data_IF_804599558047
#
_entry.id   IF_804599558047
#
_cell.length_a   1.000
_cell.length_b   1.000
_cell.length_c   1.000
_cell.angle_alpha   90.00
_cell.angle_beta   90.00
_cell.angle_gamma   90.00
#
_symmetry.space_group_name_H-M   'P 1'
#
loop_
_entity.id
_entity.type
_entity.pdbx_description
1 polymer ?
#
# COMPACT_ATOMS: atom_id res chain seq x y z
N UNK A 1 11.58 3.06 -14.53
CA UNK A 1 12.02 3.44 -13.61
C UNK A 1 12.48 2.79 -12.23
N UNK A 2 13.72 2.74 -11.95
CA UNK A 2 13.98 1.52 -10.63
C UNK A 2 12.82 2.25 -9.03
N UNK A 3 12.73 1.34 -8.32
CA UNK A 3 12.31 1.95 -7.72
C UNK A 3 12.83 3.01 -6.63
N UNK A 4 14.20 3.07 -6.50
CA UNK A 4 15.13 3.99 -5.63
C UNK A 4 15.00 4.93 -6.36
N UNK A 5 14.54 5.20 -7.67
CA UNK A 5 13.97 6.05 -7.98
C UNK A 5 12.86 6.91 -8.23
N UNK A 6 11.71 6.15 -7.78
CA UNK A 6 10.60 6.55 -7.65
C UNK A 6 10.11 6.79 -6.09
N UNK A 7 10.75 6.36 -4.74
CA UNK A 7 11.23 6.51 -3.44
C UNK A 7 11.03 8.13 -3.80
N UNK A 8 12.30 8.36 -4.39
CA UNK A 8 13.42 9.63 -4.46
C UNK A 8 11.96 10.87 -4.79
N UNK A 9 11.60 10.79 -6.22
CA UNK A 9 10.68 11.30 -6.74
C UNK A 9 9.70 11.25 -6.71
N UNK A 10 8.84 10.25 -5.59
CA UNK A 10 7.65 10.96 -4.76
C UNK A 10 8.14 12.24 -3.36
N UNK A 11 8.95 12.01 -2.98
CA UNK A 11 9.36 12.44 -1.78
C UNK A 11 9.74 14.28 -2.34
N UNK A 12 10.30 14.43 -2.74
CA UNK A 12 10.91 15.18 -4.04
C UNK A 12 9.43 16.17 -3.76
N UNK A 13 9.04 15.16 -4.71
CA UNK A 13 7.51 15.99 -5.18
C UNK A 13 6.85 16.71 -4.29
N UNK A 14 6.54 15.79 -2.87
CA UNK A 14 6.07 16.28 -2.10
C UNK A 14 6.27 17.37 -1.01
N UNK A 15 7.38 17.34 -1.16
CA UNK A 15 8.57 18.30 -0.64
C UNK A 15 8.23 20.03 -1.66
N UNK A 16 8.45 19.81 -2.55
CA UNK A 16 7.66 21.04 -3.46
C UNK A 16 6.97 21.53 -3.25
N UNK A 17 6.04 20.47 -2.75
CA UNK A 17 4.31 20.85 -1.91
C UNK A 17 4.33 21.45 -0.74
N UNK A 18 5.27 22.00 -0.48
CA UNK A 18 5.11 21.84 1.08
C UNK A 18 5.50 20.78 2.09
N UNK A 19 5.18 19.77 1.82
CA UNK A 19 5.77 18.58 3.13
C UNK A 19 6.83 18.86 3.43
N UNK A 20 6.82 17.90 4.98
CA UNK A 20 7.81 17.93 5.74
C UNK A 20 8.56 16.39 5.27
N UNK A 21 9.25 15.91 4.67
CA UNK A 21 9.74 14.45 4.70
C UNK A 21 10.43 13.82 5.99
N UNK A 22 9.40 12.81 6.49
CA UNK A 22 9.84 12.27 7.50
C UNK A 22 10.25 10.94 7.37
N UNK A 23 11.37 10.48 8.29
CA UNK A 23 11.86 9.25 8.31
C UNK A 23 10.61 7.94 8.64
N UNK A 24 10.96 6.92 8.08
CA UNK A 24 10.02 5.93 8.37
C UNK A 24 9.98 5.54 10.36
N UNK A 25 8.80 4.97 10.31
CA UNK A 25 9.26 4.66 11.61
C UNK A 25 9.14 3.24 11.65
N UNK A 26 9.86 2.73 13.16
CA UNK A 26 10.23 0.94 13.22
C UNK A 26 8.99 0.54 12.42
N UNK A 27 8.86 -0.81 12.54
CA UNK A 27 8.05 -1.58 12.03
C UNK A 27 6.92 -2.05 13.39
N UNK A 28 7.97 -2.16 15.12
CA UNK A 28 7.37 -1.70 15.57
C UNK A 28 6.81 -0.67 16.65
N UNK A 29 5.32 -0.47 16.27
CA UNK A 29 4.81 0.71 16.87
C UNK A 29 5.24 1.15 18.08
N UNK A 30 5.91 1.96 19.03
CA UNK A 30 6.26 2.36 20.40
C UNK A 30 5.01 2.52 21.18
N UNK A 31 4.35 2.93 20.21
CA UNK A 31 3.10 4.00 21.07
C UNK A 31 1.87 3.29 20.85
N UNK A 32 1.41 2.28 20.44
CA UNK A 32 0.36 1.94 20.35
C UNK A 32 0.21 -0.31 20.15
N UNK A 33 -0.40 -0.37 21.65
CA UNK A 33 -0.45 -1.81 21.62
C UNK A 33 -1.52 -2.32 21.01
N UNK A 34 -2.21 -1.90 20.46
CA UNK A 34 -3.51 -2.14 19.47
C UNK A 34 -3.03 -2.54 18.37
N UNK A 35 -1.42 -2.36 17.94
CA UNK A 35 -0.72 -2.83 16.97
C UNK A 35 -0.05 -3.80 16.94
N UNK A 36 0.38 -4.93 16.09
CA UNK A 36 1.48 -5.84 16.37
C UNK A 36 2.37 -5.09 15.51
N UNK A 37 2.37 -4.86 14.76
CA UNK A 37 3.48 -4.42 13.32
C UNK A 37 2.40 -2.73 12.93
N UNK A 38 3.33 -1.55 12.45
CA UNK A 38 3.08 -0.57 11.90
C UNK A 38 2.74 -1.28 10.57
N UNK A 39 1.33 -1.15 10.10
CA UNK A 39 0.52 -1.79 8.54
C UNK A 39 0.35 -0.81 7.89
N UNK A 40 0.31 0.83 8.01
CA UNK A 40 0.26 1.68 7.00
C UNK A 40 0.93 2.90 7.44
N UNK A 41 1.26 3.91 6.35
CA UNK A 41 1.90 4.85 6.48
C UNK A 41 1.37 5.86 7.72
N UNK A 42 -0.02 6.21 8.20
CA UNK A 42 -0.67 6.75 8.92
C UNK A 42 -0.23 6.34 10.28
N UNK A 43 0.35 5.49 10.92
CA UNK A 43 0.27 4.84 12.09
C UNK A 43 1.04 5.83 13.07
N UNK A 44 2.23 6.47 12.48
CA UNK A 44 3.66 7.37 13.22
C UNK A 44 2.92 8.98 13.48
N UNK A 45 1.59 8.75 12.80
CA UNK A 45 1.06 9.97 12.85
C UNK A 45 -0.77 9.82 13.61
N UNK A 46 -1.04 8.45 14.27
CA UNK A 46 -2.56 8.19 14.61
C UNK A 46 -2.99 9.34 15.59
N UNK A 47 -1.56 9.51 16.32
CA UNK A 47 -1.97 10.97 17.34
C UNK A 47 -2.09 12.29 17.32
N UNK A 48 -1.54 12.64 15.83
CA UNK A 48 -1.55 13.70 15.28
C UNK A 48 -2.86 14.39 14.33
N UNK A 49 -3.64 13.16 14.06
CA UNK A 49 -4.95 13.04 13.35
C UNK A 49 -6.35 13.16 14.57
N UNK A 50 -5.84 12.61 15.27
CA UNK A 50 -6.42 12.65 16.61
C UNK A 50 -6.30 13.83 17.61
N UNK A 51 -5.87 15.13 17.31
CA UNK A 51 -5.59 16.23 18.13
C UNK A 51 -4.80 16.08 19.21
N UNK A 52 -3.81 15.09 19.49
CA UNK A 52 -3.31 14.45 20.70
C UNK A 52 -1.92 15.20 20.47
N UNK A 53 -1.65 14.73 19.55
CA UNK A 53 -0.02 15.38 19.47
C UNK A 53 0.17 17.09 18.37
N UNK A 54 0.77 18.00 18.86
CA UNK A 54 1.49 18.28 17.96
C UNK A 54 2.40 18.50 17.11
N UNK A 55 2.89 18.79 16.00
CA UNK A 55 4.13 18.73 15.03
C UNK A 55 4.48 19.64 14.43
N UNK A 56 5.67 20.38 14.45
CA UNK A 56 6.06 21.75 14.29
C UNK A 56 5.37 22.03 12.10
N UNK A 57 4.95 20.79 12.10
CA UNK A 57 4.93 21.00 10.54
C UNK A 57 2.89 20.79 10.16
N UNK A 58 2.03 20.92 9.58
CA UNK A 58 0.54 20.46 9.07
C UNK A 58 0.65 19.58 7.63
N UNK A 59 1.89 19.26 7.27
CA UNK A 59 1.70 18.72 5.85
C UNK A 59 3.39 17.76 6.10
N UNK A 60 3.19 16.34 5.43
CA UNK A 60 4.04 15.42 5.72
C UNK A 60 4.03 14.49 4.67
N UNK A 61 5.40 14.09 4.41
CA UNK A 61 5.34 13.11 3.36
C UNK A 61 6.33 12.10 3.89
N UNK A 62 6.32 10.79 3.98
CA UNK A 62 7.13 9.63 3.88
C UNK A 62 7.13 8.50 2.88
N UNK A 63 7.98 7.67 2.77
CA UNK A 63 8.26 6.21 2.42
C UNK A 63 8.60 5.26 4.19
N UNK A 64 6.80 4.74 4.42
CA UNK A 64 7.22 3.98 5.32
C UNK A 64 7.01 2.68 5.25
N UNK A 65 7.98 1.87 6.15
CA UNK A 65 8.00 0.64 6.18
C UNK A 65 6.65 -0.54 6.64
N UNK A 66 5.97 -1.22 5.96
CA UNK A 66 4.63 -1.58 6.54
C UNK A 66 4.81 -3.56 6.42
N UNK A 67 4.13 -3.91 7.70
CA UNK A 67 4.45 -5.58 7.61
C UNK A 67 2.76 -5.93 8.08
N UNK A 68 2.18 -6.63 7.18
CA UNK A 68 0.94 -7.25 7.26
C UNK A 68 0.85 -8.59 7.09
N UNK A 69 0.67 -9.25 8.86
CA UNK A 69 1.32 -10.36 8.64
C UNK A 69 0.04 -10.89 10.15
N UNK A 70 -1.34 -10.11 10.34
CA UNK A 70 -2.24 -10.42 10.90
C UNK A 70 -3.49 -9.42 11.12
N UNK A 71 -4.74 -9.58 12.13
CA UNK A 71 -5.24 -8.50 12.14
C UNK A 71 -6.65 -8.46 11.03
N UNK A 72 -6.92 -7.07 11.14
CA UNK A 72 -7.53 -6.75 9.96
C UNK A 72 -7.20 -6.45 8.46
N UNK A 73 -5.91 -6.22 8.21
CA UNK A 73 -4.86 -6.50 7.30
C UNK A 73 -3.86 -7.67 7.20
N UNK A 74 -4.28 -8.31 6.51
CA UNK A 74 -3.26 -9.95 6.78
C UNK A 74 -3.62 -10.05 4.79
N UNK A 75 -2.34 -10.16 5.07
CA UNK A 75 -1.65 -10.81 3.71
C UNK A 75 -0.88 -11.79 3.51
N UNK A 76 -0.79 -12.31 4.11
CA UNK A 76 0.00 -13.44 4.85
C UNK A 76 -0.38 -14.77 4.01
N UNK A 77 -1.07 -15.33 3.76
CA UNK A 77 -2.37 -16.38 2.85
C UNK A 77 -1.59 -15.84 1.42
N UNK A 78 -1.95 -14.91 0.89
CA UNK A 78 -1.77 -14.64 -0.72
C UNK A 78 -0.24 -14.19 -1.33
N UNK A 79 0.47 -14.18 0.18
CA UNK A 79 1.92 -14.19 -0.66
C UNK A 79 2.43 -15.33 -1.26
N UNK A 80 3.05 -14.95 -2.71
CA UNK A 80 3.32 -16.10 -3.62
C UNK A 80 2.10 -16.81 -4.26
N UNK A 81 0.71 -15.88 -4.06
CA UNK A 81 -0.27 -16.64 -4.84
C UNK A 81 -0.96 -15.47 -5.53
N UNK A 82 -0.61 -14.19 -5.30
CA UNK A 82 -1.12 -13.12 -5.73
C UNK A 82 0.07 -12.51 -6.64
N UNK A 83 -0.03 -11.67 -7.76
CA UNK A 83 1.17 -11.04 -8.27
C UNK A 83 1.77 -9.62 -7.12
N UNK A 84 0.07 -9.00 -6.27
CA UNK A 84 0.23 -8.02 -5.60
C UNK A 84 0.69 -8.01 -4.21
N UNK A 85 0.17 -9.13 -3.35
CA UNK A 85 0.33 -8.91 -2.10
C UNK A 85 1.83 -9.67 -1.48
N UNK A 86 2.29 -8.56 -0.25
CA UNK A 86 3.35 -9.17 0.12
C UNK A 86 3.06 -8.85 1.88
N UNK A 87 4.04 -9.52 2.60
CA UNK A 87 4.24 -9.78 4.23
C UNK A 87 4.58 -8.05 4.61
N UNK A 88 6.00 -7.81 4.23
CA UNK A 88 6.59 -6.80 3.55
C UNK A 88 6.58 -5.66 2.58
N UNK A 89 6.38 -4.95 3.21
CA UNK A 89 6.23 -3.38 1.63
C UNK A 89 6.48 -1.93 2.07
N UNK A 90 6.68 -1.41 1.56
CA UNK A 90 6.53 0.48 1.68
C UNK A 90 5.97 0.85 0.64
N UNK A 91 5.45 1.67 1.98
CA UNK A 91 4.31 2.32 1.34
C UNK A 91 4.57 4.17 1.39
N UNK A 92 4.32 4.56 -0.21
CA UNK A 92 4.77 6.12 0.15
C UNK A 92 3.60 6.61 0.06
N UNK A 93 3.58 7.79 1.25
CA UNK A 93 2.18 8.34 1.87
C UNK A 93 2.94 10.08 1.63
N UNK A 94 1.38 10.94 1.43
CA UNK A 94 1.40 12.18 1.94
C UNK A 94 0.02 12.35 2.46
N UNK A 95 0.72 13.18 3.48
CA UNK A 95 -0.28 13.59 5.04
C UNK A 95 -0.60 14.83 4.84
N UNK A 96 -2.09 15.54 5.52
CA UNK A 96 -2.17 17.09 6.14
C UNK A 96 -3.24 16.57 7.23
N UNK A 97 -2.70 17.41 7.74
CA UNK A 97 -3.08 17.58 9.65
C UNK A 97 -3.96 18.74 9.45
N UNK A 98 -5.23 18.50 8.59
CA UNK A 98 -6.24 20.19 8.61
C UNK A 98 -5.35 21.44 8.27
N UNK A 99 -4.76 21.24 6.96
CA UNK A 99 -4.10 22.39 6.24
C UNK A 99 -4.84 21.97 4.50
N UNK A 100 -5.18 20.89 4.15
CA UNK A 100 -5.46 20.88 2.93
C UNK A 100 -6.30 19.38 2.80
N UNK A 101 -7.42 19.43 1.63
CA UNK A 101 -8.24 18.16 1.85
C UNK A 101 -8.56 17.94 0.34
N UNK A 102 -9.76 17.12 0.00
CA UNK A 102 -9.63 16.62 -1.05
C UNK A 102 -9.41 17.12 -2.30
N UNK A 103 -9.35 18.03 -2.72
CA UNK A 103 -9.19 18.68 -3.92
C UNK A 103 -7.78 18.85 -4.20
N UNK A 104 -7.19 19.55 -3.38
CA UNK A 104 -5.82 19.35 -3.34
C UNK A 104 -4.54 18.00 -3.16
N UNK A 105 -5.50 16.61 -2.20
CA UNK A 105 -4.99 15.58 -2.67
C UNK A 105 -5.15 15.07 -3.48
N UNK A 106 -6.09 15.13 -4.43
CA UNK A 106 -6.44 14.87 -5.92
C UNK A 106 -5.71 15.13 -7.20
N UNK A 107 -5.78 16.56 -6.90
CA UNK A 107 -5.01 17.72 -7.54
C UNK A 107 -2.93 16.91 -7.67
N UNK A 108 -2.74 16.77 -6.18
CA UNK A 108 -1.15 15.86 -6.37
C UNK A 108 -1.38 13.97 -6.86
N UNK A 109 -2.23 13.89 -6.30
CA UNK A 109 -2.09 12.56 -7.00
C UNK A 109 -2.32 12.33 -8.31
N UNK A 110 -2.80 13.08 -8.95
CA UNK A 110 -2.98 13.15 -10.74
C UNK A 110 -1.93 13.35 -11.65
N UNK A 111 -1.75 14.67 -10.62
CA UNK A 111 -0.53 15.65 -11.76
C UNK A 111 0.94 13.98 -11.24
N UNK A 112 1.16 13.94 -10.17
CA UNK A 112 2.59 13.19 -9.90
C UNK A 112 2.53 11.68 -10.60
N UNK A 113 0.92 11.10 -10.71
CA UNK A 113 0.91 10.07 -11.69
C UNK A 113 1.31 10.29 -12.71
N UNK A 114 0.47 11.33 -13.96
CA UNK A 114 0.23 11.64 -14.91
C UNK A 114 1.68 12.55 -15.66
N UNK A 115 1.86 13.30 -15.02
CA UNK A 115 3.16 14.33 -15.20
C UNK A 115 4.53 14.09 -14.56
N UNK A 116 4.50 13.44 -13.46
CA UNK A 116 5.38 13.12 -12.60
C UNK A 116 5.85 11.88 -13.03
N UNK A 117 5.17 10.94 -12.74
CA UNK A 117 5.48 9.61 -13.82
C UNK A 117 5.35 9.12 -14.88
N UNK A 118 4.57 9.83 -15.50
CA UNK A 118 3.86 9.62 -17.17
C UNK A 118 2.91 8.70 -17.56
N UNK A 119 2.16 8.48 -16.37
CA UNK A 119 1.44 7.45 -16.95
C UNK A 119 0.12 7.76 -17.96
N UNK A 120 -0.50 6.87 -18.68
CA UNK A 120 -1.60 7.16 -19.32
C UNK A 120 -2.70 7.61 -18.70
N UNK A 121 -3.19 8.65 -18.81
CA UNK A 121 -4.41 8.88 -18.05
C UNK A 121 -5.85 8.23 -18.74
N UNK A 122 -5.82 7.53 -19.71
CA UNK A 122 -6.79 6.96 -20.08
C UNK A 122 -7.05 5.29 -19.73
N UNK A 123 -5.25 4.68 -19.20
CA UNK A 123 -5.90 3.66 -18.36
C UNK A 123 -5.56 3.73 -16.67
N UNK A 124 -6.01 5.12 -16.43
CA UNK A 124 -6.49 5.41 -15.11
C UNK A 124 -8.20 5.53 -14.92
N UNK A 125 -8.91 4.64 -13.56
CA UNK A 125 -9.90 4.81 -13.66
C UNK A 125 -9.91 5.12 -11.63
N UNK A 126 -10.91 5.35 -11.71
CA UNK A 126 -11.08 6.01 -9.69
C UNK A 126 -12.48 5.14 -9.25
N UNK A 127 -12.22 4.41 -8.18
CA UNK A 127 -13.13 4.20 -7.01
C UNK A 127 -13.41 5.32 -6.17
N UNK A 128 -14.46 5.66 -5.83
CA UNK A 128 -14.95 6.39 -4.60
C UNK A 128 -15.86 6.01 -3.68
N UNK A 129 -16.14 6.55 -2.31
CA UNK A 129 -17.34 5.68 -1.83
C UNK A 129 -18.62 6.49 -2.04
N UNK A 130 -19.39 5.37 -2.03
CA UNK A 130 -20.86 5.25 -3.06
C UNK A 130 -21.54 7.05 -3.03
N UNK A 131 -21.36 7.60 -1.07
CA UNK A 131 -21.81 8.47 -0.88
C UNK A 131 -20.91 10.08 -1.05
N UNK A 132 -19.99 9.80 -1.21
CA UNK A 132 -18.86 10.75 -1.50
C UNK A 132 -19.37 11.60 -2.99
N UNK A 133 -20.49 12.58 -3.15
CA UNK A 133 -20.59 13.19 -4.30
C UNK A 133 -19.19 14.27 -4.34
N UNK A 134 -19.19 14.75 -3.63
CA UNK A 134 -18.00 15.78 -3.51
C UNK A 134 -16.78 14.97 -4.06
N UNK A 135 -15.73 13.87 -3.57
CA UNK A 135 -15.34 13.23 -4.23
C UNK A 135 -15.36 13.23 -6.14
N UNK A 136 -16.86 12.72 -5.99
CA UNK A 136 -16.90 12.51 -7.76
C UNK A 136 -16.98 13.95 -8.27
N UNK A 137 -17.56 14.55 -7.99
CA UNK A 137 -17.65 16.46 -8.52
C UNK A 137 -16.02 16.76 -9.03
N UNK A 138 -15.02 16.32 -7.20
CA UNK A 138 -13.72 16.94 -7.95
C UNK A 138 -12.75 16.04 -8.40
N UNK A 139 -13.02 15.02 -8.87
CA UNK A 139 -12.43 13.79 -9.82
C UNK A 139 -12.77 14.42 -11.43
N UNK A 140 -13.77 14.68 -11.58
CA UNK A 140 -14.08 15.65 -13.15
C UNK A 140 -13.61 16.83 -12.89
N UNK A 141 -13.61 17.58 -11.87
CA UNK A 141 -13.54 19.27 -12.41
C UNK A 141 -11.83 19.48 -11.96
N UNK A 142 -11.16 18.81 -11.00
CA UNK A 142 -9.84 19.42 -10.87
C UNK A 142 -8.84 18.04 -11.76
N UNK A 143 -8.73 16.53 -11.83
CA UNK A 143 -8.36 15.72 -12.64
C UNK A 143 -9.11 15.70 -14.02
N UNK A 144 -9.91 15.73 -14.37
CA UNK A 144 -10.55 16.15 -15.31
C UNK A 144 -10.96 14.18 -15.63
N UNK A 145 -11.25 13.97 -15.12
CA UNK A 145 -11.35 12.38 -15.20
C UNK A 145 -12.77 12.38 -15.56
N UNK A 146 -13.23 11.39 -16.69
CA UNK A 146 -14.38 11.05 -17.45
C UNK A 146 -15.46 10.24 -16.26
N UNK A 147 -16.91 10.70 -16.39
CA UNK A 147 -17.58 10.06 -15.06
C UNK A 147 -17.71 8.90 -15.48
N UNK A 148 -17.58 8.32 -16.50
CA UNK A 148 -17.49 6.45 -16.56
C UNK A 148 -16.20 5.73 -16.48
N UNK A 149 -15.33 6.93 -16.15
CA UNK A 149 -14.14 5.85 -15.19
C UNK A 149 -13.96 6.28 -13.52
N UNK A 150 -15.27 6.29 -12.92
CA UNK A 150 -15.19 6.72 -11.63
C UNK A 150 -16.19 5.78 -11.13
N UNK A 151 -15.91 4.79 -10.44
CA UNK A 151 -16.94 3.86 -9.71
C UNK A 151 -17.01 4.12 -8.29
N UNK A 152 -18.23 3.93 -8.28
CA UNK A 152 -18.86 4.23 -6.86
C UNK A 152 -19.21 3.05 -5.71
N UNK A 153 -18.61 2.45 -4.99
CA UNK A 153 -18.47 1.30 -4.71
C UNK A 153 -18.93 1.30 -2.75
N UNK A 154 -19.24 0.49 -2.26
CA UNK A 154 -19.00 0.26 -0.82
C UNK A 154 -18.51 0.84 0.10
N UNK A 155 -18.91 0.26 1.86
CA UNK A 155 -17.74 0.47 2.96
C UNK A 155 -16.58 -0.29 2.65
N UNK A 156 -17.03 -1.53 1.91
CA UNK A 156 -16.12 -2.86 2.10
C UNK A 156 -14.68 -2.32 1.63
N UNK A 157 -15.11 -1.38 -0.09
CA UNK A 157 -13.88 -0.88 -0.80
C UNK A 157 -13.22 0.00 -0.45
N UNK A 158 -14.37 1.63 -0.54
CA UNK A 158 -13.97 2.96 -0.25
C UNK A 158 -14.07 3.29 0.83
N UNK A 159 -14.39 2.76 2.08
CA UNK A 159 -14.12 2.83 3.65
C UNK A 159 -13.19 2.31 4.27
N UNK A 160 -12.00 3.58 4.70
CA UNK A 160 -10.79 3.23 5.26
C UNK A 160 -11.21 3.12 6.56
N UNK A 161 -10.29 1.99 7.33
CA UNK A 161 -9.70 2.27 9.05
C UNK A 161 -8.75 1.74 9.39
N UNK A 162 -8.18 2.45 10.29
CA UNK A 162 -6.83 1.57 10.66
C UNK A 162 -6.49 0.37 11.53
N UNK A 163 -8.20 0.05 12.06
CA UNK A 163 -8.42 -1.25 12.72
C UNK A 163 -9.66 -0.91 13.52
N UNK A 164 -10.26 -1.57 14.14
CA UNK A 164 -11.74 -1.45 14.62
C UNK A 164 -11.88 -0.69 15.45
N UNK A 165 -10.72 -0.09 16.05
CA UNK A 165 -10.78 1.88 16.41
C UNK A 165 -9.83 2.77 15.91
N UNK A 166 -10.30 3.81 15.83
CA UNK A 166 -8.98 5.06 15.35
C UNK A 166 -9.64 5.51 14.00
N UNK A 167 -8.48 6.30 13.75
CA UNK A 167 -9.20 7.45 12.57
C UNK A 167 -9.51 6.75 11.40
N UNK A 168 -10.62 7.27 10.65
CA UNK A 168 -11.28 6.30 9.56
C UNK A 168 -12.04 7.00 8.68
N UNK A 169 -12.07 6.85 7.29
CA UNK A 169 -13.41 7.92 6.53
C UNK A 169 -13.25 7.06 5.28
N UNK A 170 -14.00 7.68 4.30
CA UNK A 170 -14.52 7.79 2.78
C UNK A 170 -12.79 7.80 2.27
N UNK A 171 -12.76 6.78 0.88
CA UNK A 171 -11.14 6.86 0.20
C UNK A 171 -11.66 6.94 -1.25
N UNK A 172 -10.73 7.31 -1.78
CA UNK A 172 -11.10 7.46 -3.51
C UNK A 172 -9.77 6.43 -3.63
N UNK A 173 -9.77 5.42 -4.49
CA UNK A 173 -8.86 4.88 -4.92
C UNK A 173 -8.17 5.48 -6.66
N UNK A 174 -7.07 5.06 -7.02
CA UNK A 174 -6.45 5.06 -8.37
C UNK A 174 -6.45 3.66 -8.73
N UNK A 175 -6.77 3.47 -10.09
CA UNK A 175 -6.60 1.89 -10.58
C UNK A 175 -5.93 2.01 -11.55
N UNK A 176 -4.96 1.31 -12.57
CA UNK A 176 -4.64 1.39 -13.43
C UNK A 176 -4.86 0.47 -14.40
N UNK A 177 -5.45 0.28 -15.65
CA UNK A 177 -6.25 -1.23 -16.31
C UNK A 177 -5.03 -1.24 -17.20
N UNK A 178 -4.41 -3.02 -16.71
CA UNK A 178 -3.04 -3.42 -17.42
C UNK A 178 -3.12 -4.02 -18.51
N UNK A 179 -4.28 -4.66 -19.09
CA UNK A 179 -4.51 -4.41 -20.29
C UNK A 179 -6.08 -5.89 -20.66
N UNK A 180 -6.69 -5.67 -21.26
CA UNK A 180 -7.68 -6.46 -21.89
C UNK A 180 -7.41 -7.57 -21.67
N UNK A 181 -6.02 -8.33 -21.95
CA UNK A 181 -5.19 -9.80 -22.07
C UNK A 181 -5.24 -10.45 -20.44
N UNK A 182 -5.21 -9.54 -19.41
CA UNK A 182 -5.45 -9.56 -17.98
C UNK A 182 -6.55 -9.91 -17.25
N UNK A 183 -7.92 -9.68 -18.48
CA UNK A 183 -9.18 -10.21 -17.91
C UNK A 183 -9.20 -11.49 -17.55
N UNK A 184 -10.33 -11.78 -16.40
CA UNK A 184 -10.23 -12.86 -15.91
C UNK A 184 -11.52 -13.66 -16.48
N UNK A 185 -12.38 -12.70 -17.45
CA UNK A 185 -13.78 -13.77 -18.38
C UNK A 185 -14.46 -12.49 -18.90
N UNK A 186 -16.20 -12.56 -19.71
CA UNK A 186 -16.37 -11.57 -19.92
C UNK A 186 -17.36 -10.62 -18.87
N UNK A 187 -17.35 -10.87 -17.56
CA UNK A 187 -17.80 -9.98 -16.18
C UNK A 187 -16.89 -9.14 -16.17
N UNK A 188 -15.70 -9.07 -16.29
CA UNK A 188 -14.09 -8.50 -15.85
C UNK A 188 -14.68 -7.38 -15.70
N UNK A 189 -14.60 -6.43 -14.27
CA UNK A 189 -14.54 -4.85 -14.43
C UNK A 189 -14.07 -4.66 -12.46
N UNK A 190 -14.28 -3.44 -12.85
CA UNK A 190 -14.06 -2.65 -11.42
C UNK A 190 -15.08 -2.99 -10.43
N UNK A 191 -15.10 -3.39 -9.46
CA UNK A 191 -15.87 -3.94 -8.55
C UNK A 191 -17.19 -4.93 -8.67
N UNK A 192 -15.99 -5.74 -9.73
CA UNK A 192 -17.14 -6.90 -10.36
C UNK A 192 -16.11 -8.16 -9.84
N UNK A 193 -14.76 -8.21 -10.01
CA UNK A 193 -13.40 -9.23 -9.76
C UNK A 193 -12.59 -8.90 -9.00
N UNK A 194 -12.05 -9.12 -8.50
CA UNK A 194 -10.34 -8.99 -8.00
C UNK A 194 -9.54 -9.41 -8.61
N UNK A 195 -9.51 -9.77 -9.97
CA UNK A 195 -8.50 -9.95 -10.61
C UNK A 195 -7.73 -8.61 -10.95
N UNK A 196 -6.07 -9.01 -11.30
CA UNK A 196 -5.40 -8.19 -11.14
C UNK A 196 -5.45 -7.00 -12.60
N UNK A 197 -6.50 -7.00 -13.11
CA UNK A 197 -6.23 -6.28 -14.46
C UNK A 197 -6.62 -4.74 -14.21
N UNK A 198 -7.38 -4.65 -12.85
CA UNK A 198 -7.50 -3.07 -12.83
C UNK A 198 -6.86 -3.03 -11.12
N UNK A 199 -5.65 -2.99 -11.44
CA UNK A 199 -4.60 -2.61 -10.07
C UNK A 199 -4.96 -1.55 -9.69
N UNK A 200 -5.11 -1.64 -8.54
CA UNK A 200 -5.06 -0.53 -7.48
C UNK A 200 -3.93 -0.02 -7.25
N UNK A 201 -3.30 1.10 -7.48
CA UNK A 201 -2.00 1.56 -7.16
C UNK A 201 -1.72 2.45 -5.91
N UNK A 202 -3.01 3.57 -5.68
CA UNK A 202 -2.89 4.44 -4.49
C UNK A 202 -4.70 4.90 -4.17
N UNK A 203 -4.08 4.63 -3.30
CA UNK A 203 -5.85 4.91 -2.16
C UNK A 203 -5.19 5.92 -1.28
N UNK A 204 -6.60 7.15 -1.48
CA UNK A 204 -6.62 8.46 -0.93
C UNK A 204 -7.76 8.54 0.40
N UNK A 205 -7.33 8.34 1.17
CA UNK A 205 -8.25 8.54 2.26
C UNK A 205 -8.26 9.68 3.07
N UNK A 206 -9.82 10.09 2.79
CA UNK A 206 -10.48 11.83 3.41
C UNK A 206 -10.72 11.52 5.22
N UNK A 207 -9.46 11.56 5.92
CA UNK A 207 -9.85 10.81 7.31
C UNK A 207 -10.66 12.32 8.38
N UNK A 208 -11.76 11.38 8.76
CA UNK A 208 -13.19 12.47 8.98
C UNK A 208 -13.59 12.26 10.07
N UNK A 209 -13.25 11.08 10.43
CA UNK A 209 -13.86 10.25 11.57
C UNK A 209 -12.95 9.43 12.83
N UNK A 210 -13.24 9.75 13.62
CA UNK A 210 -12.59 8.59 14.85
C UNK A 210 -13.74 7.52 15.20
N UNK A 211 -13.32 6.50 15.13
CA UNK A 211 -14.08 5.37 15.56
C UNK A 211 -14.09 4.39 16.51
N UNK A 212 -14.63 4.76 17.78
CA UNK A 212 -14.69 4.29 19.07
C UNK A 212 -15.02 2.42 18.67
N UNK A 213 -14.30 1.89 20.06
CA UNK A 213 -14.85 0.35 20.19
C UNK A 213 -16.87 0.13 20.45
N UNK A 214 -17.34 1.29 20.34
CA UNK A 214 -18.84 0.73 20.51
C UNK A 214 -18.91 0.84 18.86
N UNK A 215 -18.26 1.17 17.98
CA UNK A 215 -18.45 1.14 16.29
C UNK A 215 -18.76 2.40 16.03
N UNK A 216 -19.37 3.45 16.82
CA UNK A 216 -19.54 5.01 16.54
C UNK A 216 -18.32 5.59 16.37
N UNK A 217 -18.97 6.44 15.07
CA UNK A 217 -17.82 7.54 14.59
C UNK A 217 -18.30 8.70 14.95
N UNK A 218 -17.59 9.66 15.33
CA UNK A 218 -17.24 11.18 15.94
C UNK A 218 -16.14 11.92 14.90
N UNK A 219 -16.74 12.54 14.66
CA UNK A 219 -15.64 13.60 13.83
C UNK A 219 -14.13 14.14 14.45
N UNK A 220 -13.48 13.78 13.22
CA UNK A 220 -11.85 14.53 14.20
C UNK A 220 -12.16 16.26 14.19
N UNK A 221 -11.18 16.47 14.91
CA UNK A 221 -10.94 17.73 15.42
C UNK A 221 -10.98 18.82 13.68
N UNK A 222 -10.04 18.00 13.37
CA UNK A 222 -10.04 18.80 11.58
C UNK A 222 -9.78 17.44 10.18
N UNK A 223 -10.89 17.90 9.27
CA UNK A 223 -10.60 17.23 8.32
C UNK A 223 -9.09 16.67 7.60
N UNK A 224 -9.00 15.36 7.31
CA UNK A 224 -7.18 15.72 7.36
C UNK A 224 -7.36 14.66 6.05
N UNK A 225 -5.69 14.56 5.66
CA UNK A 225 -5.52 14.00 4.39
C UNK A 225 -4.40 12.41 4.70
N UNK A 226 -4.68 11.12 4.51
CA UNK A 226 -3.89 10.26 4.45
C UNK A 226 -3.32 9.45 2.95
N UNK A 227 -2.50 9.22 2.34
CA UNK A 227 -3.14 8.26 1.41
C UNK A 227 -1.60 7.43 1.30
N UNK A 228 -1.99 6.23 0.86
CA UNK A 228 -1.19 5.39 0.61
C UNK A 228 -1.00 4.70 -0.65
N UNK A 229 0.55 4.51 -1.09
CA UNK A 229 0.81 4.30 -2.76
C UNK A 229 1.60 3.22 -2.49
N UNK A 230 1.54 1.67 -2.82
CA UNK A 230 2.44 0.92 -2.77
C UNK A 230 3.53 0.57 -3.33
N UNK A 231 4.69 0.74 -2.82
CA UNK A 231 6.19 0.92 -4.03
C UNK A 231 6.31 -0.18 -4.84
N UNK A 232 6.05 -1.37 -4.55
CA UNK A 232 6.00 -2.46 -4.93
C UNK A 232 5.37 -2.55 -6.46
N UNK A 233 4.02 -1.98 -5.97
CA UNK A 233 3.19 -1.54 -6.65
C UNK A 233 3.11 -0.60 -8.06
N UNK A 234 3.60 -0.04 -7.60
CA UNK A 234 3.65 1.30 -8.47
C UNK A 234 5.14 1.15 -9.49
N UNK A 235 5.97 -0.03 -8.61
CA UNK A 235 7.28 -0.24 -9.62
C UNK A 235 7.35 -0.69 -10.84
N UNK A 236 6.22 -2.05 -10.25
CA UNK A 236 5.95 -3.07 -11.02
C UNK A 236 5.16 -2.58 -12.71
N UNK A 237 4.47 -1.59 -12.24
CA UNK A 237 3.75 -0.62 -13.23
C UNK A 237 4.65 -0.13 -13.95
N UNK A 238 5.40 0.79 -13.29
CA UNK A 238 6.88 1.82 -14.21
C UNK A 238 7.91 0.78 -14.94
N UNK A 239 7.88 -0.29 -14.20
CA UNK A 239 8.55 -1.04 -15.30
C UNK A 239 8.15 -1.93 -16.51
N UNK A 240 6.65 -1.94 -16.47
CA UNK A 240 6.32 -2.72 -17.61
C UNK A 240 6.00 -4.23 -17.14
N UNK A 241 5.88 -4.81 -15.73
CA UNK A 241 6.02 -5.89 -15.51
C UNK A 241 4.56 -6.07 -14.80
N UNK A 242 3.60 -7.42 -14.82
CA UNK A 242 2.80 -7.67 -14.26
C UNK A 242 2.54 -7.95 -12.96
N UNK A 243 4.05 -8.57 -12.56
CA UNK A 243 4.09 -9.06 -11.09
C UNK A 243 4.96 -7.85 -10.23
N UNK A 244 4.61 -8.05 -8.72
CA UNK A 244 5.57 -7.47 -8.57
C UNK A 244 6.76 -8.15 -7.92
N UNK A 245 6.72 -9.52 -8.26
CA UNK A 245 8.12 -10.18 -8.24
C UNK A 245 8.79 -10.39 -9.29
N UNK A 246 8.39 -9.78 -10.46
CA UNK A 246 9.52 -8.99 -11.57
C UNK A 246 10.09 -7.62 -11.68
N UNK A 247 9.64 -7.17 -10.22
CA UNK A 247 10.02 -6.04 -10.35
C UNK A 247 11.47 -6.09 -9.86
N UNK A 248 12.58 -4.91 -9.81
CA UNK A 248 14.15 -4.66 -8.98
C UNK A 248 13.94 -4.98 -7.97
N UNK A 249 13.09 -5.05 -7.24
CA UNK A 249 12.76 -5.28 -5.90
C UNK A 249 12.90 -6.67 -5.02
N UNK A 250 12.71 -7.16 -5.70
CA UNK A 250 12.55 -8.83 -5.93
C UNK A 250 13.20 -9.55 -7.12
N UNK A 251 13.39 -9.19 -7.89
CA UNK A 251 14.71 -10.24 -9.37
C UNK A 251 15.74 -10.14 -8.76
N UNK A 252 16.59 -9.28 -7.65
CA UNK A 252 17.86 -10.11 -7.38
C UNK A 252 17.47 -10.95 -6.63
N UNK A 253 16.92 -11.32 -5.50
CA UNK A 253 16.83 -12.39 -4.42
C UNK A 253 16.34 -13.24 -5.28
N UNK A 254 14.97 -13.53 -6.25
CA UNK A 254 14.63 -14.71 -7.01
C UNK A 254 15.91 -15.30 -7.78
N UNK A 255 16.46 -14.03 -8.23
CA UNK A 255 17.72 -15.18 -8.91
C UNK A 255 18.89 -15.70 -7.70
N UNK A 256 18.90 -15.29 -6.98
CA UNK A 256 20.13 -15.81 -6.75
C UNK A 256 19.05 -16.70 -5.90
N UNK A 257 18.30 -17.05 -5.00
CA UNK A 257 17.58 -18.46 -5.06
C UNK A 257 17.68 -19.36 -6.32
N UNK A 258 17.00 -19.18 -7.23
CA UNK A 258 16.89 -20.00 -8.24
C UNK A 258 18.28 -20.24 -8.05
N UNK A 259 19.93 -19.62 -8.16
CA UNK A 259 20.92 -19.83 -8.65
C UNK A 259 21.48 -21.36 -7.46
N UNK A 260 20.81 -20.84 -6.08
CA UNK A 260 21.44 -22.08 -5.25
C UNK A 260 20.37 -23.26 -5.12
N UNK A 261 19.49 -23.26 -5.30
CA UNK A 261 18.66 -24.52 -5.69
C UNK A 261 18.43 -24.94 -7.21
N UNK A 262 19.40 -24.50 -8.56
CA UNK A 262 19.26 -25.28 -9.60
C UNK A 262 18.21 -24.81 -10.53
N UNK A 263 16.87 -24.17 -9.95
CA UNK A 263 15.69 -24.11 -10.67
C UNK A 263 15.48 -22.96 -11.60
N UNK A 264 14.98 -22.49 -12.43
CA UNK A 264 14.40 -21.42 -12.95
C UNK A 264 13.19 -20.42 -12.85
N UNK A 265 13.28 -19.64 -12.71
CA UNK A 265 11.88 -18.95 -12.66
C UNK A 265 11.12 -18.71 -13.65
N UNK A 266 10.03 -18.79 -13.67
CA UNK A 266 9.04 -19.35 -14.58
C UNK A 266 8.92 -20.56 -15.40
N UNK A 267 9.46 -21.53 -14.54
CA UNK A 267 9.72 -22.94 -15.07
C UNK A 267 8.54 -23.67 -14.74
N UNK A 268 7.65 -23.53 -13.82
CA UNK A 268 6.08 -23.79 -13.49
C UNK A 268 5.83 -23.32 -12.13
N UNK A 269 4.50 -23.47 -11.67
CA UNK A 269 3.82 -22.32 -10.77
C UNK A 269 3.77 -22.96 -9.41
N UNK A 270 4.14 -24.03 -9.21
CA UNK A 270 4.71 -24.43 -7.78
C UNK A 270 6.50 -23.64 -7.44
N UNK A 271 7.44 -24.26 -8.08
CA UNK A 271 8.15 -23.57 -8.39
C UNK A 271 8.37 -22.04 -8.07
N UNK A 272 7.78 -21.37 -9.43
CA UNK A 272 7.52 -19.92 -8.94
C UNK A 272 7.27 -20.01 -7.60
N UNK A 273 5.98 -20.12 -7.22
CA UNK A 273 5.69 -19.94 -5.62
C UNK A 273 6.21 -20.14 -4.16
N UNK A 274 7.21 -20.93 -4.41
CA UNK A 274 8.19 -21.06 -3.49
C UNK A 274 8.99 -19.76 -4.12
N UNK A 275 9.26 -19.61 -4.89
CA UNK A 275 10.54 -18.58 -5.07
C UNK A 275 10.25 -17.09 -4.58
N UNK A 276 8.93 -16.76 -4.96
CA UNK A 276 8.20 -15.85 -4.60
C UNK A 276 7.83 -15.44 -3.08
N UNK A 277 7.46 -16.54 -2.40
CA UNK A 277 7.45 -17.05 -0.89
C UNK A 277 8.66 -16.29 -0.37
N UNK A 278 9.97 -16.97 -0.56
CA UNK A 278 11.22 -17.21 -0.16
C UNK A 278 11.33 -15.32 -0.10
N UNK A 279 11.39 -14.69 -1.41
CA UNK A 279 12.07 -13.51 -1.89
C UNK A 279 11.10 -12.53 -0.23
N UNK A 280 9.80 -12.86 -0.58
CA UNK A 280 9.22 -11.85 0.14
C UNK A 280 9.42 -12.18 1.79
N UNK A 281 9.60 -13.26 2.24
CA UNK A 281 9.69 -13.39 3.63
C UNK A 281 11.38 -12.95 3.83
N UNK A 282 12.21 -13.13 3.46
CA UNK A 282 13.39 -13.15 3.11
C UNK A 282 13.80 -11.60 3.45
N UNK A 283 12.93 -10.32 2.36
CA UNK A 283 12.77 -9.17 2.56
C UNK A 283 12.17 -8.88 4.41
N UNK A 284 10.94 -9.37 4.56
CA UNK A 284 10.18 -9.37 5.80
C UNK A 284 11.26 -9.69 7.25
N UNK A 285 11.79 -10.66 7.33
CA UNK A 285 12.92 -11.28 8.21
C UNK A 285 14.06 -10.26 7.94
N UNK A 286 14.79 -9.96 6.98
CA UNK A 286 15.88 -8.88 6.97
C UNK A 286 15.85 -7.52 7.50
N UNK A 287 14.12 -7.00 7.67
CA UNK A 287 13.66 -5.85 8.16
C UNK A 287 13.16 -6.08 9.63
N UNK A 288 12.36 -7.35 9.75
CA UNK A 288 12.60 -7.23 11.25
C UNK A 288 13.82 -7.37 12.38
N UNK A 289 15.07 -7.90 11.87
CA UNK A 289 16.26 -8.09 12.22
C UNK A 289 16.79 -7.08 12.27
N UNK A 290 16.54 -6.05 11.48
CA UNK A 290 17.25 -4.61 11.28
C UNK A 290 16.07 -3.66 12.98
N UNK A 291 14.82 -4.09 13.01
CA UNK A 291 14.06 -3.49 13.90
C UNK A 291 14.34 -4.20 15.46
N UNK A 292 15.45 -5.27 15.49
CA UNK A 292 15.91 -5.93 16.73
C UNK A 292 14.63 -6.91 17.22
N UNK A 293 13.97 -7.45 16.46
CA UNK A 293 13.23 -8.43 16.79
C UNK A 293 14.15 -9.87 16.14
N UNK A 294 13.91 -10.32 17.64
CA UNK A 294 14.58 -11.83 17.26
C UNK A 294 13.33 -12.71 17.50
N UNK A 295 13.52 -13.85 16.72
CA UNK A 295 12.87 -15.09 16.68
C UNK A 295 12.30 -15.81 18.12
N UNK A 296 10.99 -16.15 18.30
CA UNK A 296 10.77 -16.41 19.56
C UNK A 296 9.49 -17.22 19.63
N UNK A 297 8.65 -17.95 20.40
CA UNK A 297 7.40 -18.42 20.51
C UNK A 297 6.44 -17.95 20.84
N UNK A 298 6.26 -16.61 20.97
CA UNK A 298 5.26 -15.89 20.88
C UNK A 298 5.41 -14.54 20.71
N UNK A 299 4.04 -13.48 20.54
CA UNK A 299 3.96 -12.57 20.08
C UNK A 299 4.94 -12.05 18.90
N UNK A 300 5.27 -10.94 18.82
CA UNK A 300 6.41 -10.22 17.59
C UNK A 300 7.51 -11.18 16.93
N UNK A 301 7.94 -11.79 17.86
CA UNK A 301 8.92 -13.08 17.58
C UNK A 301 8.70 -14.29 16.85
N UNK A 302 7.71 -14.75 17.23
CA UNK A 302 6.57 -15.68 16.54
C UNK A 302 6.58 -15.35 15.21
N UNK A 303 6.55 -14.39 15.07
CA UNK A 303 5.81 -13.76 13.24
C UNK A 303 7.22 -14.09 12.51
N UNK A 304 8.53 -13.21 13.17
CA UNK A 304 9.81 -13.77 12.48
C UNK A 304 10.02 -15.03 12.21
N UNK A 305 9.84 -15.88 13.45
CA UNK A 305 10.42 -17.58 13.09
C UNK A 305 9.17 -17.81 12.15
N UNK A 306 7.81 -17.68 12.01
CA UNK A 306 7.02 -18.29 11.05
C UNK A 306 7.48 -18.04 9.62
N UNK A 307 7.46 -16.55 9.32
CA UNK A 307 8.18 -16.36 8.11
C UNK A 307 10.03 -17.01 7.87
N UNK A 308 10.94 -17.15 8.90
CA UNK A 308 12.11 -17.85 8.46
C UNK A 308 11.63 -19.50 8.05
N UNK A 309 11.07 -20.08 9.50
CA UNK A 309 11.01 -21.42 9.01
C UNK A 309 9.92 -21.62 7.81
N UNK A 310 8.78 -20.68 7.18
CA UNK A 310 8.23 -21.15 5.85
C UNK A 310 9.03 -20.98 4.76
N UNK A 311 9.94 -19.64 4.56
CA UNK A 311 11.62 -19.78 3.71
C UNK A 311 11.88 -21.01 3.42
N UNK A 312 12.30 -21.11 5.35
CA UNK A 312 13.09 -22.72 4.84
C UNK A 312 12.25 -23.92 4.25
N UNK A 313 10.81 -24.23 4.30
CA UNK A 313 10.56 -25.21 3.88
C UNK A 313 10.21 -25.05 2.38
N UNK A 314 10.01 -23.93 2.22
CA UNK A 314 10.19 -23.67 -0.02
C UNK A 314 11.03 -23.85 0.38
N UNK A 315 12.36 -23.80 0.80
CA UNK A 315 13.92 -23.71 -0.14
C UNK A 315 13.96 -25.48 0.26
N UNK A 316 13.55 -26.14 1.29
CA UNK A 316 14.00 -27.76 0.74
C UNK A 316 12.63 -28.29 0.30
N UNK A 317 11.79 -27.76 -0.47
CA UNK A 317 11.07 -28.02 -1.78
C UNK A 317 11.72 -27.78 -2.92
N UNK A 318 12.44 -27.09 -3.53
CA UNK A 318 13.27 -26.41 -4.33
C UNK A 318 14.34 -27.48 -4.33
N UNK A 319 15.24 -27.65 -3.68
CA UNK A 319 16.32 -29.07 -3.64
C UNK A 319 16.20 -30.39 -3.63
#
# INVERSE_FOLDING_TARGET
MKAAEIRQRFLEYFEKQGHTVVPSSPLVPKDDPSLLFTNAGMVQFKKVFLGQEKRPYSRATTTQKCLRVGGKHNDLENVGRTARHHTFFEMLGNFSFGDYFKAEAIKFAWSLLTEGFGLDKSRLYITIFRDDDEAAELWQKVAGVDKERIFRLGEKDNFWSMGDTGPCGPCSEIHIDQGADMACGPGCGIGKCDCDRFLEIWNLVFMQYDQGADGKRVPLPRPSIDTGMGLERIAAVLQGVRSNYESDLFTPIIQFACKKAGVTYHQDKETDTALQVIADHSRAAAFLITDQILPSNEGRGYVLRSEEHTSELQSRGLI
#
